data_IF_482478231581
#
_entry.id   IF_482478231581
#
_cell.length_a   1.000
_cell.length_b   1.000
_cell.length_c   1.000
_cell.angle_alpha   90.00
_cell.angle_beta   90.00
_cell.angle_gamma   90.00
#
_symmetry.space_group_name_H-M   'P 1'
#
loop_
_entity.id
_entity.type
_entity.pdbx_description
1 polymer ?
#
# COMPACT_ATOMS: atom_id res chain seq x y z
N UNK A 1 15.06 -7.24 -17.95
CA UNK A 1 14.96 -6.52 -19.23
C UNK A 1 13.81 -7.17 -19.67
N UNK A 2 12.73 -5.81 -20.66
CA UNK A 2 11.48 -6.26 -21.02
C UNK A 2 11.28 -7.52 -22.26
N UNK A 3 10.89 -8.37 -22.27
CA UNK A 3 10.54 -9.13 -23.42
C UNK A 3 9.45 -9.06 -24.25
N UNK A 4 9.88 -8.67 -25.36
CA UNK A 4 8.19 -8.68 -26.43
C UNK A 4 7.74 -9.85 -26.68
N UNK A 5 8.87 -10.62 -26.13
CA UNK A 5 8.07 -12.38 -27.21
C UNK A 5 7.89 -13.01 -25.77
N UNK A 6 8.07 -12.93 -24.82
CA UNK A 6 7.22 -13.53 -23.88
C UNK A 6 5.58 -13.56 -23.94
N UNK A 7 5.29 -14.66 -23.49
CA UNK A 7 3.78 -14.79 -23.43
C UNK A 7 2.48 -13.75 -22.60
N UNK A 8 4.09 -13.10 -21.54
CA UNK A 8 3.45 -12.00 -20.65
C UNK A 8 3.36 -10.78 -21.08
N UNK A 9 2.13 -9.74 -20.40
CA UNK A 9 1.76 -8.84 -21.03
C UNK A 9 3.25 -7.45 -20.66
N UNK A 10 3.49 -6.59 -21.55
CA UNK A 10 4.36 -5.77 -21.46
C UNK A 10 4.26 -4.69 -20.04
N UNK A 11 2.92 -4.58 -19.59
CA UNK A 11 2.82 -3.58 -18.04
C UNK A 11 2.81 -4.97 -16.69
N UNK A 12 2.65 -6.25 -16.96
CA UNK A 12 3.14 -7.47 -16.09
C UNK A 12 4.82 -6.99 -15.84
N UNK A 13 5.18 -7.46 -16.59
CA UNK A 13 6.73 -7.51 -16.52
C UNK A 13 7.30 -6.18 -16.35
N UNK A 14 7.32 -4.94 -16.48
CA UNK A 14 7.16 -3.80 -15.97
C UNK A 14 7.16 -4.00 -14.12
N UNK A 15 5.82 -4.10 -13.62
CA UNK A 15 5.59 -4.98 -12.40
C UNK A 15 6.29 -5.66 -11.90
N UNK A 16 5.99 -6.69 -12.41
CA UNK A 16 7.20 -7.47 -11.73
C UNK A 16 8.63 -6.72 -11.44
N UNK A 17 9.09 -6.06 -12.20
CA UNK A 17 10.50 -5.76 -12.37
C UNK A 17 10.43 -4.49 -11.02
N UNK A 18 9.36 -3.47 -10.89
CA UNK A 18 9.33 -2.73 -10.06
C UNK A 18 8.95 -3.75 -8.47
N UNK A 19 8.33 -4.42 -8.40
CA UNK A 19 8.19 -5.53 -7.18
C UNK A 19 9.28 -6.11 -6.62
N UNK A 20 10.35 -6.74 -8.17
CA UNK A 20 11.33 -6.82 -7.53
C UNK A 20 12.53 -5.68 -6.70
N UNK A 21 12.17 -4.61 -7.23
CA UNK A 21 13.09 -3.76 -6.62
C UNK A 21 12.56 -2.95 -5.37
N UNK A 22 11.37 -3.19 -4.69
CA UNK A 22 10.59 -2.94 -3.67
C UNK A 22 10.99 -3.73 -2.59
N UNK A 23 10.67 -5.34 -2.88
CA UNK A 23 11.01 -6.37 -1.93
C UNK A 23 12.54 -6.57 -2.30
N UNK A 24 13.46 -5.65 -2.41
CA UNK A 24 15.06 -6.03 -2.46
C UNK A 24 15.47 -4.90 -1.65
N UNK A 25 14.39 -3.93 -1.52
CA UNK A 25 15.18 -2.80 -0.89
C UNK A 25 15.60 -1.64 -1.46
N UNK A 26 15.37 -1.86 -3.19
CA UNK A 26 16.53 -0.87 -3.81
C UNK A 26 15.40 0.32 -3.62
N UNK A 27 14.09 0.19 -3.98
CA UNK A 27 13.36 1.16 -3.58
C UNK A 27 12.54 0.62 -2.32
N UNK A 28 13.32 1.60 -1.10
CA UNK A 28 12.61 1.20 0.32
C UNK A 28 11.15 2.15 0.40
N UNK A 29 10.63 1.17 1.42
CA UNK A 29 9.54 1.85 2.08
C UNK A 29 9.30 3.21 1.85
N UNK A 30 8.25 3.94 1.66
CA UNK A 30 8.11 5.35 2.07
C UNK A 30 8.53 6.12 0.65
N UNK A 31 9.63 5.54 -0.07
CA UNK A 31 10.59 6.46 -1.10
C UNK A 31 9.49 6.92 -1.96
N UNK A 32 9.58 8.03 -2.81
CA UNK A 32 8.60 8.33 -3.77
C UNK A 32 9.32 7.44 -5.34
N UNK A 33 8.56 7.00 -6.08
CA UNK A 33 8.86 6.42 -6.94
C UNK A 33 9.46 7.03 -8.52
N UNK A 34 10.49 6.55 -9.39
CA UNK A 34 10.78 7.30 -10.53
C UNK A 34 9.60 7.88 -11.05
N UNK A 35 9.71 9.11 -11.95
CA UNK A 35 8.15 9.43 -12.68
C UNK A 35 7.93 8.20 -14.03
N UNK A 36 6.62 8.49 -14.19
CA UNK A 36 6.00 7.75 -15.56
C UNK A 36 7.22 7.96 -16.31
N UNK A 37 7.42 9.09 -16.72
CA UNK A 37 8.60 9.58 -17.64
C UNK A 37 9.44 8.48 -18.05
N UNK A 38 10.53 8.98 -16.87
CA UNK A 38 11.69 7.76 -16.48
C UNK A 38 11.39 6.36 -16.39
N UNK A 39 10.62 6.11 -16.08
CA UNK A 39 10.09 4.27 -15.94
C UNK A 39 9.84 3.55 -17.58
N UNK A 40 8.89 5.07 -18.40
CA UNK A 40 8.72 4.35 -19.82
C UNK A 40 10.14 4.28 -20.02
N UNK A 41 10.72 5.20 -20.35
CA UNK A 41 12.49 5.67 -20.91
C UNK A 41 12.98 4.32 -20.68
N UNK A 42 13.30 3.95 -19.63
CA UNK A 42 13.76 2.78 -18.88
C UNK A 42 13.60 1.83 -18.85
N UNK A 43 12.11 0.91 -19.02
CA UNK A 43 11.95 -0.06 -19.72
C UNK A 43 11.30 -0.07 -20.55
N UNK A 44 11.63 1.10 -22.30
CA UNK A 44 11.43 1.04 -22.94
C UNK A 44 9.95 0.50 -23.63
N UNK A 45 9.28 1.25 -22.70
CA UNK A 45 7.65 0.90 -23.25
C UNK A 45 6.87 2.30 -22.68
N UNK A 46 5.67 2.47 -23.68
CA UNK A 46 4.64 3.82 -23.74
C UNK A 46 4.50 3.94 -22.23
N UNK A 47 3.89 5.58 -21.74
CA UNK A 47 3.46 5.65 -20.22
C UNK A 47 1.98 4.95 -20.45
N UNK A 48 1.47 4.48 -21.35
CA UNK A 48 0.18 3.99 -21.07
C UNK A 48 0.78 2.32 -20.10
N UNK A 49 1.72 1.83 -20.75
CA UNK A 49 2.41 0.43 -20.01
C UNK A 49 2.68 0.94 -19.33
N UNK A 50 3.31 1.96 -18.07
CA UNK A 50 3.71 2.27 -17.18
C UNK A 50 2.57 2.63 -16.16
N UNK A 51 1.50 3.00 -16.60
CA UNK A 51 0.07 3.55 -15.95
C UNK A 51 -0.42 2.26 -15.31
N UNK A 52 -0.81 1.26 -16.14
CA UNK A 52 -1.24 0.07 -16.32
C UNK A 52 0.03 -0.97 -15.25
N UNK A 53 0.88 -0.98 -14.95
CA UNK A 53 1.97 -1.19 -14.16
C UNK A 53 1.62 -1.08 -12.89
N UNK A 54 1.72 0.11 -12.73
CA UNK A 54 1.26 0.89 -11.26
C UNK A 54 -0.11 0.54 -10.76
N UNK A 55 -1.64 0.58 -11.66
CA UNK A 55 -2.28 0.12 -11.14
C UNK A 55 -2.20 -1.15 -10.68
N UNK A 56 -1.91 -1.79 -11.37
CA UNK A 56 -1.47 -3.32 -11.15
C UNK A 56 -0.55 -3.44 -9.62
N UNK A 57 0.60 -2.41 -9.32
CA UNK A 57 0.98 -2.66 -8.58
C UNK A 57 0.28 -1.77 -6.67
N UNK A 58 -0.37 -0.84 -7.08
CA UNK A 58 -1.19 -0.27 -6.12
C UNK A 58 -2.90 -1.16 -5.40
N UNK A 59 -3.26 -2.06 -6.62
CA UNK A 59 -4.28 -3.17 -6.17
C UNK A 59 -3.23 -4.52 -5.57
N UNK A 60 -1.97 -4.65 -5.30
CA UNK A 60 -1.55 -5.42 -4.55
C UNK A 60 -1.01 -4.55 -3.65
N UNK A 61 -1.10 -3.45 -3.03
CA UNK A 61 -0.40 -2.75 -2.38
C UNK A 61 0.42 -2.53 -1.88
N UNK A 62 1.35 -2.22 -3.16
CA UNK A 62 2.81 -2.18 -2.80
C UNK A 62 3.24 -0.87 -3.41
N UNK A 63 2.42 -0.08 -3.25
CA UNK A 63 2.22 1.34 -4.22
C UNK A 63 1.63 2.12 -3.79
N UNK A 64 1.24 3.05 -3.48
CA UNK A 64 0.24 3.82 -3.34
C UNK A 64 0.41 5.82 -3.78
N UNK A 65 -1.01 5.53 -4.33
CA UNK A 65 -0.73 7.33 -4.80
C UNK A 65 -2.10 8.25 -4.76
N UNK A 66 -1.53 9.21 -4.26
CA UNK A 66 -2.26 10.35 -4.17
C UNK A 66 -2.32 11.83 -4.66
N UNK A 67 -3.32 11.95 -5.25
CA UNK A 67 -4.08 12.89 -6.67
C UNK A 67 -2.78 13.96 -6.38
N UNK A 68 -2.63 14.03 -7.66
CA UNK A 68 -1.68 15.53 -8.17
C UNK A 68 -0.02 14.99 -7.11
N UNK A 69 0.26 13.81 -7.13
CA UNK A 69 1.41 13.67 -6.36
C UNK A 69 1.86 12.06 -7.15
N UNK A 70 3.46 12.13 -7.22
CA UNK A 70 3.90 10.93 -7.56
C UNK A 70 3.73 9.67 -6.93
N UNK A 71 3.80 9.03 -7.46
CA UNK A 71 3.49 7.46 -6.46
C UNK A 71 4.55 7.26 -5.48
N UNK A 72 4.20 6.60 -4.77
CA UNK A 72 5.31 6.17 -3.46
C UNK A 72 5.12 4.73 -2.92
N UNK A 73 6.16 3.95 -2.87
CA UNK A 73 6.39 2.92 -2.07
C UNK A 73 5.84 2.77 -0.89
N UNK A 74 4.51 2.00 -0.63
CA UNK A 74 4.17 1.60 0.69
C UNK A 74 4.59 2.06 1.71
N UNK A 75 4.71 2.45 2.92
CA UNK A 75 5.20 2.14 3.87
C UNK A 75 4.27 1.26 5.24
N UNK A 76 5.32 0.40 5.39
CA UNK A 76 4.56 -0.92 6.08
C UNK A 76 5.26 -0.82 7.19
N UNK A 77 4.18 0.32 8.33
CA UNK A 77 4.76 0.24 9.79
C UNK A 77 4.42 -1.14 10.72
N UNK A 78 5.10 -1.50 11.20
CA UNK A 78 4.70 -2.46 12.46
C UNK A 78 3.56 -1.71 13.08
N UNK A 79 2.55 -3.13 13.15
CA UNK A 79 1.71 -2.15 13.87
C UNK A 79 1.62 -2.66 15.45
N UNK A 80 1.11 -1.69 16.09
CA UNK A 80 0.89 -1.80 17.84
C UNK A 80 0.22 -3.14 17.76
N UNK A 81 0.56 -4.06 18.83
CA UNK A 81 -0.36 -5.08 19.20
C UNK A 81 -1.04 -4.90 20.48
N UNK A 82 -2.38 -5.17 20.69
CA UNK A 82 -3.44 -4.59 21.13
C UNK A 82 -3.86 -6.10 22.11
N UNK A 83 -3.77 -6.44 23.50
CA UNK A 83 -4.16 -7.30 23.91
C UNK A 83 -5.29 -7.70 24.08
N UNK A 84 -6.25 -8.01 24.12
CA UNK A 84 -7.69 -8.88 24.05
C UNK A 84 -7.42 -9.35 25.44
N UNK A 85 -8.60 -8.75 26.59
CA UNK A 85 -8.98 -9.87 27.28
C UNK A 85 -10.16 -10.64 27.21
N UNK A 86 -10.12 -11.66 27.82
CA UNK A 86 -11.64 -12.39 27.62
C UNK A 86 -12.65 -12.21 27.50
N UNK A 87 -13.45 -12.17 26.50
CA UNK A 87 -14.67 -11.83 26.32
C UNK A 87 -14.72 -10.39 26.10
N UNK A 88 -13.64 -9.97 25.12
CA UNK A 88 -13.87 -8.32 24.49
C UNK A 88 -13.69 -8.96 22.96
N UNK A 89 -14.48 -8.12 22.13
CA UNK A 89 -14.82 -8.50 20.58
C UNK A 89 -14.46 -7.64 20.23
N UNK A 90 -13.74 -7.37 18.93
CA UNK A 90 -13.43 -6.82 17.61
C UNK A 90 -14.13 -6.43 17.21
N UNK A 91 -14.87 -4.91 16.66
CA UNK A 91 -15.59 -5.19 15.68
C UNK A 91 -14.81 -3.91 14.42
N UNK A 92 -15.42 -3.73 13.26
CA UNK A 92 -14.79 -2.99 12.64
C UNK A 92 -15.89 -2.26 12.24
N UNK A 93 -15.18 -0.67 11.78
CA UNK A 93 -16.38 0.24 11.32
C UNK A 93 -15.67 1.59 10.61
N UNK A 94 -15.92 2.50 9.62
CA UNK A 94 -15.08 3.53 9.12
C UNK A 94 -15.26 4.25 10.36
N UNK A 95 -14.01 5.85 10.43
CA UNK A 95 -14.12 7.03 11.37
C UNK A 95 -15.07 7.86 10.95
N UNK A 96 -15.40 8.03 12.56
CA UNK A 96 -15.97 9.35 12.20
C UNK A 96 -15.11 10.38 11.76
N UNK A 97 -15.35 11.68 11.17
CA UNK A 97 -14.69 12.54 10.72
C UNK A 97 -13.60 13.58 11.88
N UNK A 98 -13.81 13.11 12.95
CA UNK A 98 -13.34 13.47 14.57
C UNK A 98 -12.40 12.55 14.53
N UNK A 99 -12.46 11.50 14.67
CA UNK A 99 -11.81 10.02 14.66
C UNK A 99 -10.19 10.21 13.36
N UNK A 100 -10.89 10.76 12.16
CA UNK A 100 -10.44 11.12 11.12
C UNK A 100 -9.11 12.13 11.41
N UNK A 101 -9.42 13.02 11.98
CA UNK A 101 -8.60 14.05 12.38
C UNK A 101 -7.62 13.97 13.67
N UNK A 102 -8.24 13.21 14.69
CA UNK A 102 -7.45 12.89 15.78
C UNK A 102 -6.80 11.83 15.42
N UNK A 103 -6.49 11.05 14.64
CA UNK A 103 -5.61 10.37 14.33
C UNK A 103 -4.36 10.22 13.20
N UNK A 104 -4.66 11.16 12.20
CA UNK A 104 -4.75 11.86 11.02
C UNK A 104 -4.23 10.68 9.83
N UNK A 105 -6.05 10.13 9.96
CA UNK A 105 -6.14 9.04 9.22
C UNK A 105 -5.95 9.27 7.55
N UNK A 106 -5.78 8.15 6.97
CA UNK A 106 -6.02 8.01 5.42
C UNK A 106 -7.40 7.67 4.95
N UNK A 107 -7.94 8.43 4.11
CA UNK A 107 -8.84 8.02 3.38
C UNK A 107 -9.30 6.09 3.38
N UNK A 108 -10.13 5.79 3.46
CA UNK A 108 -10.52 4.16 3.22
C UNK A 108 -10.15 3.14 4.38
N UNK A 109 -9.38 3.88 5.30
CA UNK A 109 -8.63 3.13 6.49
C UNK A 109 -10.05 2.90 7.52
N UNK A 110 -10.31 1.97 7.67
CA UNK A 110 -11.06 1.40 9.03
C UNK A 110 -10.22 1.51 10.40
N UNK A 111 -11.26 1.59 10.86
CA UNK A 111 -11.28 1.83 12.63
C UNK A 111 -11.62 0.18 13.03
N UNK A 112 -10.48 -0.47 13.99
CA UNK A 112 -10.90 -1.32 15.18
C UNK A 112 -11.86 -0.78 16.55
N UNK A 113 -12.80 -1.40 16.72
CA UNK A 113 -13.62 -1.16 17.69
C UNK A 113 -13.47 -2.41 18.68
N UNK A 114 -12.90 -1.54 20.11
CA UNK A 114 -13.19 -2.67 21.23
C UNK A 114 -13.81 -1.62 22.65
N UNK A 115 -14.84 -2.32 22.74
CA UNK A 115 -15.98 -1.62 24.09
C UNK A 115 -15.69 -0.13 23.37
N UNK A 116 -15.65 1.26 23.86
CA UNK A 116 -15.46 2.21 23.13
C UNK A 116 -14.43 2.92 22.61
N UNK A 117 -13.21 2.02 22.38
CA UNK A 117 -12.14 2.48 22.31
C UNK A 117 -12.01 2.29 20.38
N UNK A 118 -11.67 3.17 19.71
CA UNK A 118 -11.71 3.07 18.12
C UNK A 118 -9.72 2.95 18.32
N UNK A 119 -9.46 2.52 17.30
CA UNK A 119 -7.98 2.09 16.75
C UNK A 119 -7.83 1.91 15.09
N UNK A 120 -7.04 3.10 14.70
CA UNK A 120 -6.73 2.81 13.28
C UNK A 120 -6.31 1.33 12.90
N UNK A 121 -6.76 0.80 11.92
CA UNK A 121 -6.51 -0.54 11.43
C UNK A 121 -5.20 -0.67 10.52
N UNK A 122 -4.63 0.62 10.21
CA UNK A 122 -2.89 0.16 9.42
C UNK A 122 -2.04 0.36 10.68
N UNK A 123 -2.68 0.80 12.24
CA UNK A 123 -1.39 1.08 12.78
C UNK A 123 -1.47 0.21 14.23
N UNK A 124 -2.60 -0.48 14.21
CA UNK A 124 -3.07 -1.59 15.48
C UNK A 124 -3.37 -2.96 15.23
N UNK A 125 -2.92 -4.11 15.49
CA UNK A 125 -3.74 -5.13 15.39
C UNK A 125 -3.61 -5.73 16.86
N UNK A 126 -4.84 -7.10 16.62
CA UNK A 126 -5.10 -7.67 17.74
C UNK A 126 -4.75 -8.97 18.20
N UNK A 127 -4.40 -9.65 19.09
CA UNK A 127 -4.38 -10.64 19.85
C UNK A 127 -5.05 -10.91 20.98
N UNK A 128 -4.68 -12.74 21.34
CA UNK A 128 -5.97 -13.12 22.50
C UNK A 128 -4.71 -13.93 22.85
N UNK A 129 -4.51 -13.66 24.46
CA UNK A 129 -3.27 -14.32 25.19
C UNK A 129 -4.57 -16.73 25.24
N UNK A 130 -3.42 -17.13 25.04
CA UNK A 130 -4.38 -18.28 25.30
C UNK A 130 -4.04 -18.95 26.32
#
# INVERSE_FOLDING_TARGET
>A
MISRSSGLSLYRQVADAIRQQIISGELPPGSLLPSEKYLAEEHDVGRDTIRDAMAHLRSEGLVESKRGYRSRVRSIQPRERIWLHPGEVVTARMPTPQEKKEHSMQEGVPVLVVGDKAYPSDRYEFGRED
#
